data_IF_789280029284
#
_entry.id   IF_789280029284
#
_cell.length_a   1.000
_cell.length_b   1.000
_cell.length_c   1.000
_cell.angle_alpha   90.00
_cell.angle_beta   90.00
_cell.angle_gamma   90.00
#
_symmetry.space_group_name_H-M   'P 1'
#
loop_
_entity.id
_entity.type
_entity.pdbx_description
1 polymer ?
#
# COMPACT_ATOMS: atom_id res chain seq x y z
N UNK A 1 9.95 -15.50 -36.66
CA UNK A 1 9.54 -14.19 -35.88
C UNK A 1 8.43 -14.71 -35.16
N UNK A 2 8.20 -14.23 -33.74
CA UNK A 2 9.28 -14.66 -32.36
C UNK A 2 8.35 -15.55 -32.13
N UNK A 3 7.62 -15.95 -30.95
CA UNK A 3 7.47 -16.44 -30.05
C UNK A 3 7.05 -16.17 -29.02
N UNK A 4 7.36 -14.77 -28.65
CA UNK A 4 7.50 -14.06 -27.38
C UNK A 4 5.99 -13.69 -27.21
N UNK A 5 4.95 -13.59 -27.90
CA UNK A 5 3.53 -13.20 -27.76
C UNK A 5 3.27 -14.10 -26.76
N UNK A 6 3.38 -15.74 -26.87
CA UNK A 6 2.86 -16.89 -26.40
C UNK A 6 3.05 -17.09 -24.46
N UNK A 7 4.19 -16.27 -23.97
CA UNK A 7 4.29 -16.28 -22.85
C UNK A 7 3.08 -14.91 -21.91
N UNK A 8 3.08 -14.11 -22.83
CA UNK A 8 2.50 -12.99 -22.04
C UNK A 8 0.82 -13.15 -21.77
N UNK A 9 0.27 -14.18 -22.52
CA UNK A 9 -1.13 -15.15 -22.61
C UNK A 9 -1.26 -15.42 -20.81
N UNK A 10 -0.45 -16.14 -20.87
CA UNK A 10 -0.10 -17.41 -19.77
C UNK A 10 -0.17 -16.78 -18.44
N UNK A 11 0.86 -15.32 -18.43
CA UNK A 11 0.64 -14.77 -17.49
C UNK A 11 -0.51 -13.31 -17.06
N UNK A 12 -1.65 -13.58 -18.44
CA UNK A 12 -2.68 -12.68 -18.03
C UNK A 12 -3.26 -13.25 -16.64
N UNK A 13 -3.90 -14.41 -16.04
CA UNK A 13 -4.50 -14.59 -14.61
C UNK A 13 -3.89 -13.80 -13.66
N UNK A 14 -2.11 -13.92 -13.81
CA UNK A 14 -1.62 -13.97 -12.51
C UNK A 14 -1.31 -12.34 -12.30
N UNK A 15 -1.45 -11.61 -13.19
CA UNK A 15 -1.29 -9.82 -13.45
C UNK A 15 -2.74 -9.53 -13.13
N UNK A 16 -4.14 -9.89 -13.14
CA UNK A 16 -5.55 -9.84 -13.13
C UNK A 16 -5.02 -10.22 -11.77
N UNK A 17 -5.06 -11.18 -10.87
CA UNK A 17 -4.63 -11.50 -9.71
C UNK A 17 -3.96 -10.22 -8.79
N UNK A 18 -2.77 -9.69 -9.00
CA UNK A 18 -1.99 -9.32 -8.99
C UNK A 18 -2.80 -7.86 -8.28
N UNK A 19 -3.28 -7.58 -9.49
CA UNK A 19 -3.78 -5.75 -9.97
C UNK A 19 -5.27 -5.82 -8.53
N UNK A 20 -5.84 -7.01 -9.00
CA UNK A 20 -6.95 -7.02 -7.83
C UNK A 20 -6.57 -7.07 -6.22
N UNK A 21 -5.64 -8.20 -6.16
CA UNK A 21 -4.71 -7.94 -4.71
C UNK A 21 -4.58 -6.46 -4.13
N UNK A 22 -3.68 -5.45 -5.22
CA UNK A 22 -2.96 -4.15 -5.26
C UNK A 22 -4.04 -3.78 -5.28
N UNK A 23 -5.09 -3.73 -5.81
CA UNK A 23 -6.80 -2.62 -5.36
C UNK A 23 -7.48 -3.29 -4.27
N UNK A 24 -6.96 -4.04 -3.57
CA UNK A 24 -7.72 -4.92 -2.33
C UNK A 24 -6.71 -3.78 -1.64
N UNK A 25 -5.76 -3.82 -1.47
CA UNK A 25 -4.33 -3.47 -0.58
C UNK A 25 -3.96 -1.95 -0.34
N UNK A 26 -4.49 -1.35 -1.66
CA UNK A 26 -4.65 0.42 -1.73
C UNK A 26 -5.82 1.20 -1.82
N UNK A 27 -6.91 0.08 -2.39
CA UNK A 27 -8.23 0.44 -2.06
C UNK A 27 -9.26 0.56 -0.83
N UNK A 28 -10.17 0.63 -1.08
CA UNK A 28 -10.60 1.08 0.46
C UNK A 28 -11.13 0.16 1.58
N UNK A 29 -10.43 -1.03 1.66
CA UNK A 29 -10.21 -1.80 2.59
C UNK A 29 -8.87 -1.05 3.35
N UNK A 30 -7.82 -0.82 2.91
CA UNK A 30 -6.41 -0.30 3.19
C UNK A 30 -7.05 1.12 4.12
N UNK A 31 -7.84 1.90 3.58
CA UNK A 31 -8.48 3.06 3.97
C UNK A 31 -9.12 2.98 4.90
N UNK A 32 -10.11 1.80 5.48
CA UNK A 32 -10.54 1.51 6.47
C UNK A 32 -9.49 1.23 7.72
N UNK A 33 -8.67 0.52 7.26
CA UNK A 33 -7.68 -0.21 7.94
C UNK A 33 -6.72 1.28 8.92
N UNK A 34 -6.32 2.15 7.64
CA UNK A 34 -5.84 3.47 8.14
C UNK A 34 -6.46 4.30 9.01
N UNK A 35 -8.00 4.40 9.41
CA UNK A 35 -8.41 4.81 10.52
C UNK A 35 -8.73 4.16 10.96
N UNK A 36 -9.06 3.18 11.52
CA UNK A 36 -8.80 2.16 12.22
C UNK A 36 -7.52 2.35 13.48
N UNK A 37 -6.38 2.32 12.96
CA UNK A 37 -5.29 2.48 13.48
C UNK A 37 -5.20 3.77 13.83
N UNK A 38 -5.48 5.03 13.23
CA UNK A 38 -5.66 6.47 13.56
C UNK A 38 -6.53 6.49 14.94
N UNK A 39 -8.05 5.98 14.59
CA UNK A 39 -8.59 5.99 16.08
C UNK A 39 -8.38 5.29 17.01
N UNK A 40 -7.51 4.17 16.89
CA UNK A 40 -6.80 3.35 18.36
C UNK A 40 -5.92 4.44 18.98
N UNK A 41 -5.09 5.29 18.31
CA UNK A 41 -4.23 6.53 18.56
C UNK A 41 -5.12 6.95 18.98
N UNK A 42 -6.02 8.04 18.46
CA UNK A 42 -6.72 8.82 19.23
C UNK A 42 -7.55 8.50 21.05
N UNK A 43 -7.68 7.22 21.18
CA UNK A 43 -7.88 6.91 22.49
C UNK A 43 -6.32 6.53 23.33
N UNK A 44 -5.48 6.33 22.84
CA UNK A 44 -4.14 6.47 23.65
C UNK A 44 -3.81 7.54 23.66
N UNK A 45 -3.99 8.88 23.00
CA UNK A 45 -3.97 9.74 23.19
C UNK A 45 -5.12 10.85 24.78
N UNK A 46 -5.71 10.08 24.09
CA UNK A 46 -7.14 10.66 25.62
C UNK A 46 -6.94 9.78 26.99
N UNK A 47 -5.71 8.93 26.99
CA UNK A 47 -5.64 7.74 28.13
C UNK A 47 -4.21 9.19 28.91
N UNK A 48 -4.25 10.16 28.51
CA UNK A 48 -2.49 10.53 28.90
C UNK A 48 -1.29 10.52 28.80
N UNK A 49 -1.19 9.46 28.19
CA UNK A 49 -0.38 8.01 27.84
C UNK A 49 0.16 8.38 26.25
N UNK A 50 0.05 9.44 25.65
CA UNK A 50 0.36 9.43 24.26
C UNK A 50 2.24 9.15 24.00
N UNK A 51 2.23 8.09 23.30
CA UNK A 51 3.51 7.93 23.31
C UNK A 51 3.65 8.82 21.88
N UNK A 52 4.70 9.77 21.77
CA UNK A 52 4.99 10.52 20.49
C UNK A 52 5.67 9.39 19.29
N UNK A 53 6.52 8.45 19.70
CA UNK A 53 7.18 7.36 18.88
C UNK A 53 5.76 6.34 18.23
N UNK A 54 4.93 6.36 18.86
CA UNK A 54 4.25 5.69 17.96
C UNK A 54 2.98 6.09 17.57
N UNK A 55 2.56 7.20 17.68
CA UNK A 55 1.73 8.10 16.74
C UNK A 55 2.80 8.39 15.77
N UNK A 56 4.24 8.65 15.92
CA UNK A 56 4.71 8.80 14.43
C UNK A 56 5.03 7.79 13.66
N UNK A 57 5.12 6.41 13.95
CA UNK A 57 5.11 5.52 13.81
C UNK A 57 3.84 4.83 12.72
N UNK A 58 2.42 5.08 13.26
CA UNK A 58 1.68 5.05 12.34
C UNK A 58 1.44 6.25 11.45
N UNK A 59 1.62 7.33 11.85
CA UNK A 59 1.58 8.46 10.41
C UNK A 59 2.35 7.70 9.12
N UNK A 60 3.94 7.77 9.79
CA UNK A 60 4.90 7.33 8.92
C UNK A 60 4.15 5.89 7.85
N UNK A 61 3.47 4.33 8.95
CA UNK A 61 3.43 3.87 8.24
C UNK A 61 2.05 4.31 7.22
N UNK A 62 1.15 4.81 7.57
CA UNK A 62 -0.11 5.47 6.80
C UNK A 62 0.53 6.23 5.52
N UNK A 63 1.66 6.76 5.60
CA UNK A 63 2.03 7.69 4.33
C UNK A 63 2.59 7.09 3.15
N UNK A 64 3.44 5.11 3.72
CA UNK A 64 4.17 4.42 3.11
C UNK A 64 3.29 3.58 2.39
N UNK A 65 1.96 3.43 2.85
CA UNK A 65 1.10 2.28 2.08
C UNK A 65 0.56 3.15 1.18
N UNK A 66 -0.05 4.77 1.62
CA UNK A 66 -0.91 5.55 0.33
C UNK A 66 0.41 5.75 -0.25
N UNK A 67 1.62 6.27 -0.55
CA UNK A 67 2.68 6.54 -1.12
C UNK A 67 3.48 5.69 -2.00
N UNK A 68 3.54 3.87 -1.91
CA UNK A 68 3.90 3.31 -2.24
C UNK A 68 3.69 2.90 -3.68
N UNK A 69 2.81 3.27 -4.49
CA UNK A 69 2.81 3.27 -6.00
C UNK A 69 3.47 4.31 -6.57
N UNK A 70 3.56 5.97 -5.92
CA UNK A 70 4.51 6.73 -6.59
C UNK A 70 5.58 6.54 -6.54
N UNK A 71 6.38 5.94 -5.16
CA UNK A 71 7.65 5.54 -5.16
C UNK A 71 8.33 4.10 -5.99
N UNK A 72 7.06 3.31 -5.92
CA UNK A 72 7.43 2.31 -6.91
C UNK A 72 7.87 2.92 -8.67
N UNK A 73 6.87 3.30 -8.85
CA UNK A 73 6.90 4.29 -10.12
C UNK A 73 7.99 5.39 -10.72
N UNK A 74 8.19 6.29 -9.77
CA UNK A 74 9.43 6.77 -9.47
C UNK A 74 10.42 5.97 -9.68
N UNK A 75 10.85 5.13 -9.40
CA UNK A 75 12.37 4.11 -9.21
C UNK A 75 12.05 3.10 -10.41
N UNK A 76 10.99 3.08 -11.42
CA UNK A 76 10.82 2.67 -12.35
C UNK A 76 11.34 3.31 -13.30
N UNK A 77 10.98 4.69 -13.77
CA UNK A 77 11.38 5.53 -14.31
C UNK A 77 12.68 6.15 -14.07
N UNK A 78 13.43 6.13 -12.89
CA UNK A 78 14.95 6.22 -12.66
C UNK A 78 16.08 4.96 -13.24
N UNK A 79 15.29 3.92 -13.31
CA UNK A 79 16.13 2.59 -13.66
C UNK A 79 16.33 2.38 -15.51
N UNK A 80 14.93 2.83 -16.10
CA UNK A 80 14.64 2.99 -17.73
C UNK A 80 15.63 4.06 -18.31
#
# INVERSE_FOLDING_TARGET
>A
MLPTLAYAQDAAPIQGALDWLVSLLQGAIARSVAIIAVCFLGFLAMTGRLVWGLAGSIIIGIALVFGATTLVDSLRYAVR
#
